data_IF_853358551269
#
_entry.id   IF_853358551269
#
_cell.length_a   1.000
_cell.length_b   1.000
_cell.length_c   1.000
_cell.angle_alpha   90.00
_cell.angle_beta   90.00
_cell.angle_gamma   90.00
#
_symmetry.space_group_name_H-M   'P 1'
#
loop_
_entity.id
_entity.type
_entity.pdbx_description
1 polymer ?
#
# COMPACT_ATOMS: atom_id res chain seq x y z
N UNK A 1 -32.22 -14.80 17.60
CA UNK A 1 -30.90 -13.81 17.21
C UNK A 1 -30.22 -13.48 18.77
N UNK A 2 -29.24 -14.34 18.12
CA UNK A 2 -28.12 -14.50 19.73
C UNK A 2 -27.04 -13.09 18.64
N UNK A 3 -27.27 -12.10 19.62
CA UNK A 3 -25.94 -11.15 19.47
C UNK A 3 -24.46 -11.67 19.66
N UNK A 4 -23.68 -12.54 18.76
CA UNK A 4 -22.29 -12.59 19.47
C UNK A 4 -21.49 -11.61 19.27
N UNK A 5 -21.36 -11.27 20.58
CA UNK A 5 -20.65 -9.97 20.66
C UNK A 5 -18.97 -10.55 21.01
N UNK A 6 -17.99 -10.89 19.84
CA UNK A 6 -16.51 -11.25 19.73
C UNK A 6 -16.13 -9.74 20.57
N UNK A 7 -15.67 -10.71 21.40
CA UNK A 7 -14.73 -9.97 22.60
C UNK A 7 -13.48 -9.81 22.36
N UNK A 8 -12.86 -8.49 21.67
CA UNK A 8 -11.23 -8.65 21.31
C UNK A 8 -10.45 -8.64 22.31
N UNK A 9 -9.71 -8.95 23.07
CA UNK A 9 -8.73 -9.04 23.67
C UNK A 9 -7.43 -8.45 23.21
N UNK A 10 -7.23 -7.05 23.34
CA UNK A 10 -6.30 -6.18 23.18
C UNK A 10 -5.21 -6.18 24.49
N UNK A 11 -3.82 -6.81 24.55
CA UNK A 11 -3.40 -6.09 25.18
C UNK A 11 -2.38 -5.15 25.05
N UNK A 12 -2.11 -4.49 25.60
CA UNK A 12 -1.60 -3.06 25.09
C UNK A 12 -0.40 -3.10 26.28
N UNK A 13 1.20 -3.54 25.97
CA UNK A 13 2.61 -3.27 26.67
C UNK A 13 3.03 -1.97 25.97
N UNK A 14 2.43 -1.14 26.95
CA UNK A 14 3.50 0.24 26.97
C UNK A 14 4.59 -0.07 27.85
N UNK A 15 5.90 -0.66 26.87
CA UNK A 15 6.98 -0.49 27.50
C UNK A 15 7.68 0.73 27.20
N UNK A 16 7.51 1.84 28.59
CA UNK A 16 8.57 2.66 28.35
C UNK A 16 10.01 2.45 28.61
N UNK A 17 10.91 2.03 27.87
CA UNK A 17 12.70 2.11 28.03
C UNK A 17 13.03 3.10 27.34
N UNK A 18 13.37 4.29 27.98
CA UNK A 18 14.42 5.70 27.88
C UNK A 18 15.28 5.06 28.28
N UNK A 19 16.47 4.70 27.03
CA UNK A 19 17.64 4.52 27.05
C UNK A 19 18.27 5.17 25.80
N UNK A 20 19.30 6.36 25.96
CA UNK A 20 19.85 7.50 25.21
C UNK A 20 21.06 6.55 24.94
N UNK A 21 20.59 5.88 23.34
CA UNK A 21 22.03 5.73 23.01
C UNK A 21 21.78 6.36 21.17
N UNK A 22 22.71 6.07 20.65
CA UNK A 22 23.33 6.93 19.56
C UNK A 22 22.35 6.52 18.00
N UNK A 23 21.67 7.07 17.28
CA UNK A 23 20.63 6.32 16.14
C UNK A 23 21.29 5.86 15.45
N UNK A 24 21.24 4.52 15.47
CA UNK A 24 21.59 3.44 14.71
C UNK A 24 19.99 3.78 13.71
N UNK A 25 20.52 3.66 12.76
CA UNK A 25 19.03 3.58 11.91
C UNK A 25 18.74 1.68 11.49
N UNK A 26 17.60 1.28 12.19
CA UNK A 26 16.95 0.11 11.85
C UNK A 26 16.33 0.27 10.57
N UNK A 27 16.87 -0.07 10.06
CA UNK A 27 15.58 -0.45 8.37
C UNK A 27 14.61 -1.80 9.05
N UNK A 28 13.61 -1.71 9.09
CA UNK A 28 12.33 -2.38 9.22
C UNK A 28 13.12 -3.61 7.95
N UNK A 29 12.79 -4.93 8.09
CA UNK A 29 13.19 -5.44 7.13
C UNK A 29 12.04 -5.50 6.20
N UNK A 30 10.91 -5.46 6.34
CA UNK A 30 9.45 -5.34 6.29
C UNK A 30 8.78 -4.01 6.28
N UNK A 31 8.48 -3.08 5.51
CA UNK A 31 8.35 -1.98 6.33
C UNK A 31 6.64 -1.69 4.96
N UNK A 32 5.74 -1.76 5.04
CA UNK A 32 4.35 -0.98 4.17
C UNK A 32 3.92 -0.01 4.71
N UNK A 33 3.98 1.16 3.94
CA UNK A 33 3.54 2.51 4.55
C UNK A 33 1.78 2.25 4.09
N UNK A 34 1.14 2.62 5.02
CA UNK A 34 -0.52 2.77 4.61
C UNK A 34 -0.89 4.51 4.90
N UNK A 35 -1.25 4.94 4.01
CA UNK A 35 -1.57 6.57 3.86
C UNK A 35 -2.27 7.00 3.24
N UNK A 36 -3.84 7.27 3.82
CA UNK A 36 -5.18 8.22 3.42
C UNK A 36 -5.07 9.45 4.10
N UNK A 37 -4.35 10.46 2.58
CA UNK A 37 -4.26 11.40 2.98
C UNK A 37 -5.38 12.57 2.09
N UNK A 38 -5.54 13.76 2.40
CA UNK A 38 -5.56 14.54 1.25
C UNK A 38 -4.80 16.47 1.61
N UNK A 39 -4.28 16.66 0.65
CA UNK A 39 -3.38 17.84 0.33
C UNK A 39 -3.59 18.73 -0.16
N UNK A 40 -3.35 20.04 0.11
CA UNK A 40 -3.95 21.04 -0.97
C UNK A 40 -2.14 21.92 -1.27
N UNK A 41 -2.30 22.47 -2.05
CA UNK A 41 -0.97 23.22 -2.52
C UNK A 41 -1.53 24.16 -3.19
N UNK A 42 -0.96 25.45 -3.03
CA UNK A 42 -0.72 26.79 -3.91
C UNK A 42 0.51 27.64 -4.05
N UNK A 43 0.11 27.61 -5.70
CA UNK A 43 1.18 28.32 -6.37
C UNK A 43 0.54 29.27 -7.64
N UNK A 44 0.68 30.38 -7.05
CA UNK A 44 0.34 31.64 -7.91
C UNK A 44 -1.22 31.66 -8.15
N UNK A 45 -1.96 31.44 -9.07
CA UNK A 45 -3.38 31.51 -8.83
C UNK A 45 -3.89 29.64 -8.80
N UNK A 46 -3.29 28.85 -8.76
CA UNK A 46 -3.00 27.47 -9.28
C UNK A 46 -3.11 26.63 -7.51
N UNK A 47 -4.50 25.82 -7.36
CA UNK A 47 -5.11 25.29 -6.48
C UNK A 47 -4.62 24.02 -6.75
N UNK A 48 -4.09 23.20 -6.27
CA UNK A 48 -3.93 21.38 -5.91
C UNK A 48 -3.69 20.55 -5.10
N UNK A 49 -4.96 19.93 -5.32
CA UNK A 49 -5.28 18.76 -4.34
C UNK A 49 -5.43 18.10 -4.24
N UNK A 50 -4.77 17.17 -3.63
CA UNK A 50 -3.82 15.69 -3.73
C UNK A 50 -4.75 15.08 -3.10
N UNK A 51 -5.12 13.80 -3.33
CA UNK A 51 -5.83 12.47 -2.34
C UNK A 51 -4.93 11.48 -2.73
N UNK A 52 -4.56 10.91 -1.61
CA UNK A 52 -3.46 9.53 -1.61
C UNK A 52 -4.26 8.70 -0.73
N UNK A 53 -4.61 6.89 -1.60
CA UNK A 53 -4.77 5.88 -0.63
C UNK A 53 -3.86 5.54 -1.06
N UNK A 54 -2.96 4.90 -0.19
CA UNK A 54 -1.25 4.29 -0.58
C UNK A 54 -1.36 2.76 0.65
N UNK A 55 -1.06 1.58 -0.01
CA UNK A 55 0.08 0.48 0.08
C UNK A 55 1.35 0.74 -0.09
N UNK A 56 2.35 1.53 -0.01
CA UNK A 56 3.30 1.47 -0.12
C UNK A 56 4.50 0.88 0.15
N UNK A 57 5.36 0.21 0.02
CA UNK A 57 6.43 -1.07 0.06
C UNK A 57 7.90 0.19 0.50
N UNK A 58 7.85 0.17 1.30
CA UNK A 58 9.30 0.80 1.59
C UNK A 58 10.24 0.72 2.15
N UNK A 59 10.02 -1.06 1.76
CA UNK A 59 10.86 -2.35 2.14
C UNK A 59 10.49 -3.55 2.01
N UNK A 60 11.35 -4.82 1.86
CA UNK A 60 10.78 -6.26 1.73
C UNK A 60 11.87 -6.78 2.03
N UNK A 61 11.96 -7.86 2.70
CA UNK A 61 12.91 -8.76 3.44
C UNK A 61 14.32 -7.76 3.53
N UNK A 62 14.12 -6.63 4.05
CA UNK A 62 15.38 -5.43 4.65
C UNK A 62 16.09 -5.14 3.35
N UNK A 63 15.50 -4.87 2.41
CA UNK A 63 15.90 -4.71 1.11
C UNK A 63 14.61 -3.56 0.76
N UNK A 64 15.66 -2.11 0.29
CA UNK A 64 14.44 -1.20 -0.37
C UNK A 64 13.50 -1.28 -1.48
N UNK A 65 14.15 -2.00 -1.82
CA UNK A 65 14.25 -2.77 -3.66
C UNK A 65 13.67 -1.60 -4.27
N UNK A 66 15.29 -0.90 -4.68
CA UNK A 66 15.64 0.48 -5.40
C UNK A 66 14.63 0.13 -7.28
N UNK A 67 14.73 -0.69 -7.86
CA UNK A 67 13.93 -0.94 -8.94
C UNK A 67 12.40 -1.14 -8.83
N UNK A 68 11.54 -1.32 -7.52
CA UNK A 68 10.04 -0.92 -7.42
C UNK A 68 9.84 0.02 -7.17
N UNK A 69 10.94 0.78 -6.25
CA UNK A 69 10.38 2.24 -6.01
C UNK A 69 10.85 3.18 -7.25
N UNK A 70 11.91 2.84 -7.98
CA UNK A 70 11.57 3.51 -9.32
C UNK A 70 11.12 3.82 -9.92
N UNK A 71 10.37 2.08 -10.36
CA UNK A 71 8.98 2.05 -10.74
C UNK A 71 7.48 2.94 -10.25
N UNK A 72 7.48 2.58 -9.43
CA UNK A 72 5.99 3.18 -8.62
C UNK A 72 6.52 4.58 -8.39
N UNK A 73 8.05 5.30 -8.40
CA UNK A 73 8.07 6.87 -8.18
C UNK A 73 7.49 7.34 -9.16
N UNK A 74 8.52 6.81 -10.68
CA UNK A 74 8.05 6.98 -11.99
C UNK A 74 6.43 7.36 -12.85
N UNK A 75 5.53 5.98 -11.83
CA UNK A 75 4.11 5.90 -12.26
C UNK A 75 3.71 7.20 -11.62
N UNK A 76 3.88 7.83 -10.19
CA UNK A 76 2.83 8.54 -9.71
C UNK A 76 3.70 9.86 -9.47
N UNK A 77 5.03 9.70 -9.97
CA UNK A 77 5.50 11.30 -9.66
C UNK A 77 6.03 11.80 -10.89
N UNK A 78 6.32 11.07 -11.76
CA UNK A 78 7.12 11.19 -12.92
C UNK A 78 8.25 11.38 -12.94
N UNK A 79 8.79 10.76 -12.28
CA UNK A 79 10.45 10.81 -11.99
C UNK A 79 10.93 9.38 -11.13
N UNK A 80 11.53 8.45 -11.78
CA UNK A 80 12.67 7.84 -10.88
C UNK A 80 12.98 7.86 -9.61
N UNK A 81 12.83 7.55 -8.28
CA UNK A 81 13.09 7.88 -7.00
C UNK A 81 13.72 6.05 -6.33
N UNK A 82 15.05 6.62 -5.22
CA UNK A 82 15.17 5.19 -4.34
C UNK A 82 14.34 5.09 -3.55
N UNK A 83 13.25 6.19 -3.11
CA UNK A 83 12.31 5.88 -1.92
C UNK A 83 11.29 6.88 -2.34
N UNK A 84 9.95 6.26 -1.76
CA UNK A 84 8.70 7.12 -1.41
C UNK A 84 9.21 8.72 -1.02
N UNK A 85 10.35 8.70 0.38
CA UNK A 85 10.34 10.26 0.30
C UNK A 85 11.11 10.96 -0.33
N UNK A 86 11.98 10.26 -1.16
CA UNK A 86 12.65 11.33 -1.95
C UNK A 86 11.38 11.87 -3.77
N UNK A 87 10.84 10.27 -3.63
CA UNK A 87 10.14 10.58 -4.71
C UNK A 87 8.90 11.75 -4.40
N UNK A 88 8.33 11.60 -3.77
CA UNK A 88 7.39 12.39 -2.73
C UNK A 88 7.99 14.13 -2.53
N UNK A 89 8.96 14.19 -1.73
CA UNK A 89 8.98 15.41 -1.43
C UNK A 89 9.40 16.42 -2.87
N UNK A 90 10.14 15.84 -3.64
CA UNK A 90 10.48 16.32 -5.12
C UNK A 90 8.93 16.42 -5.93
N UNK A 91 8.43 15.93 -5.90
CA UNK A 91 7.01 16.15 -6.48
C UNK A 91 6.62 17.04 -5.89
N UNK A 92 6.42 17.29 -4.63
CA UNK A 92 5.54 18.15 -3.51
C UNK A 92 6.34 19.72 -3.85
N UNK A 93 7.95 19.74 -3.90
CA UNK A 93 7.89 20.81 -4.10
C UNK A 93 8.12 21.48 -5.35
N UNK A 94 7.54 20.68 -6.54
CA UNK A 94 7.11 21.52 -7.64
C UNK A 94 5.48 21.71 -7.85
N UNK A 95 4.73 21.59 -6.62
CA UNK A 95 3.18 22.12 -6.22
C UNK A 95 3.15 23.48 -6.10
N UNK A 96 3.86 24.08 -5.18
CA UNK A 96 4.20 25.21 -4.35
C UNK A 96 4.00 25.09 -2.86
N UNK A 97 3.32 26.10 -2.44
CA UNK A 97 3.32 26.01 -0.71
C UNK A 97 2.25 25.07 -0.26
N UNK A 98 2.28 24.12 0.81
CA UNK A 98 1.24 23.68 1.38
C UNK A 98 0.46 24.58 1.92
N UNK A 99 -0.76 24.78 1.87
CA UNK A 99 -1.98 25.37 2.71
C UNK A 99 -2.93 24.58 3.35
N UNK A 100 -3.37 24.84 4.66
CA UNK A 100 -4.40 24.62 5.34
C UNK A 100 -6.19 24.09 4.78
N UNK A 101 -6.18 25.37 4.64
CA UNK A 101 -7.58 25.78 4.40
C UNK A 101 -7.22 26.21 2.49
N UNK A 102 -8.95 26.29 1.72
CA UNK A 102 -8.99 26.93 0.47
C UNK A 102 -9.37 28.39 0.73
N UNK A 103 -9.11 29.11 0.48
CA UNK A 103 -9.54 30.58 0.03
C UNK A 103 -10.75 30.49 -0.92
N UNK A 104 -11.91 30.90 -0.65
CA UNK A 104 -12.64 31.05 -1.35
C UNK A 104 -12.65 31.73 -2.38
N UNK A 105 -11.48 31.49 -3.76
CA UNK A 105 -10.97 32.37 -5.04
C UNK A 105 -11.90 31.27 -6.16
N UNK A 106 -12.77 32.39 -6.40
CA UNK A 106 -14.00 31.39 -7.52
C UNK A 106 -12.94 31.23 -8.88
N UNK A 107 -12.07 32.04 -8.82
CA UNK A 107 -11.39 32.29 -10.28
C UNK A 107 -10.17 31.80 -9.95
N UNK A 108 -9.78 30.81 -8.83
CA UNK A 108 -8.26 30.08 -9.02
C UNK A 108 -8.68 28.70 -9.76
N UNK A 109 -7.71 28.67 -11.04
CA UNK A 109 -7.38 27.50 -11.37
C UNK A 109 -7.44 26.16 -10.37
N UNK A 110 -8.24 25.20 -10.66
CA UNK A 110 -7.92 24.14 -9.96
C UNK A 110 -7.48 22.57 -10.58
N UNK A 111 -6.51 22.06 -9.63
CA UNK A 111 -6.10 20.85 -10.41
C UNK A 111 -6.26 19.77 -9.16
N UNK A 112 -6.37 18.31 -9.27
CA UNK A 112 -6.84 17.56 -8.84
C UNK A 112 -6.18 16.42 -8.76
N UNK A 113 -5.25 15.37 -7.95
CA UNK A 113 -4.85 14.19 -8.17
C UNK A 113 -5.29 13.38 -7.56
N UNK A 114 -5.97 12.43 -7.95
CA UNK A 114 -6.64 10.68 -7.18
C UNK A 114 -5.32 9.92 -7.32
N UNK A 115 -4.57 9.47 -6.19
CA UNK A 115 -3.36 8.44 -6.40
C UNK A 115 -3.61 7.34 -5.44
N UNK A 116 -3.97 6.03 -5.91
CA UNK A 116 -4.13 4.92 -4.84
C UNK A 116 -3.15 3.70 -5.73
N UNK A 117 -2.77 2.81 -4.67
CA UNK A 117 -1.68 2.48 -4.80
C UNK A 117 -1.80 1.12 -3.80
N UNK A 118 -2.73 -0.17 -4.15
CA UNK A 118 -3.22 -1.26 -3.32
C UNK A 118 -2.38 -2.75 -3.65
N UNK A 119 -2.17 -2.59 -2.54
CA UNK A 119 -1.09 -4.45 -2.89
C UNK A 119 -2.64 -5.34 -2.99
N UNK A 120 -2.14 -6.02 -4.11
CA UNK A 120 -3.34 -6.71 -3.91
C UNK A 120 -2.96 -8.79 -3.29
N UNK A 121 -1.49 -9.13 -3.49
CA UNK A 121 -1.15 -10.10 -3.16
C UNK A 121 0.72 -10.04 -2.62
N UNK A 122 0.55 -10.83 -1.62
CA UNK A 122 2.85 -10.98 -1.25
C UNK A 122 2.45 -11.99 -0.83
N UNK A 123 3.81 -12.84 -2.29
CA UNK A 123 4.06 -13.98 -1.51
C UNK A 123 5.40 -13.74 -1.19
N UNK A 124 5.50 -13.99 0.15
CA UNK A 124 7.22 -13.89 0.55
C UNK A 124 8.22 -14.76 0.24
N UNK A 125 9.74 -13.97 -0.16
CA UNK A 125 10.39 -14.53 -1.10
C UNK A 125 10.17 -14.24 -2.24
N UNK A 126 9.12 -14.22 -3.19
CA UNK A 126 8.84 -14.62 -4.95
C UNK A 126 8.28 -13.04 -5.24
N UNK A 127 7.17 -12.13 -4.93
CA UNK A 127 6.59 -11.38 -5.34
C UNK A 127 5.62 -10.91 -4.70
N UNK A 128 5.48 -9.29 -4.81
CA UNK A 128 4.41 -8.84 -4.83
C UNK A 128 3.78 -8.09 -5.93
N UNK A 129 2.47 -7.91 -5.84
CA UNK A 129 1.27 -7.65 -7.10
C UNK A 129 0.26 -6.21 -6.49
N UNK A 130 0.05 -5.27 -7.13
CA UNK A 130 -0.23 -4.17 -7.20
C UNK A 130 -1.52 -3.76 -8.03
N UNK A 131 -2.54 -3.15 -7.51
CA UNK A 131 -2.91 -2.28 -8.22
C UNK A 131 -2.54 -0.89 -8.54
N UNK A 132 -2.35 0.05 -8.97
CA UNK A 132 -1.90 1.17 -9.49
C UNK A 132 -2.75 2.58 -10.36
N UNK A 133 -3.45 3.54 -9.44
CA UNK A 133 -3.89 4.03 -10.23
C UNK A 133 -3.97 5.67 -9.93
N UNK A 134 -3.60 6.41 -10.85
CA UNK A 134 -3.32 7.75 -11.04
C UNK A 134 -4.37 8.81 -11.75
N UNK A 135 -5.18 9.18 -11.79
CA UNK A 135 -6.09 10.64 -12.24
C UNK A 135 -5.60 11.93 -11.68
N UNK A 136 -5.48 12.50 -12.96
CA UNK A 136 -4.31 13.94 -13.06
C UNK A 136 -6.32 15.10 -13.91
N UNK A 137 -6.98 15.91 -12.99
CA UNK A 137 -8.01 16.61 -13.58
C UNK A 137 -8.09 17.79 -13.28
N UNK A 138 -8.32 18.78 -14.31
CA UNK A 138 -8.79 20.32 -14.04
C UNK A 138 -10.63 19.77 -13.15
N UNK A 139 -10.98 21.71 -13.11
CA UNK A 139 -12.19 21.54 -13.15
C UNK A 139 -13.28 20.88 -14.16
N UNK A 140 -13.07 20.68 -15.22
CA UNK A 140 -13.78 20.40 -16.52
C UNK A 140 -12.75 19.25 -17.14
N UNK A 141 -12.33 18.69 -17.23
CA UNK A 141 -11.67 17.03 -17.93
C UNK A 141 -10.42 16.48 -17.11
N UNK A 142 -10.24 15.05 -17.74
CA UNK A 142 -9.90 14.33 -17.21
C UNK A 142 -8.26 14.68 -17.82
N UNK A 143 -7.44 15.51 -17.47
CA UNK A 143 -5.46 15.22 -18.29
C UNK A 143 -5.00 14.09 -18.07
N UNK A 144 -5.14 13.20 -17.22
CA UNK A 144 -4.42 12.44 -17.53
C UNK A 144 -4.82 10.54 -16.84
N UNK A 145 -5.01 9.76 -16.91
CA UNK A 145 -5.27 8.71 -16.53
C UNK A 145 -4.69 7.22 -16.55
N UNK A 146 -4.36 7.01 -15.72
CA UNK A 146 -3.00 5.97 -15.71
C UNK A 146 -3.51 4.88 -14.39
N UNK A 147 -3.47 3.05 -15.20
CA UNK A 147 -4.24 1.93 -14.26
C UNK A 147 -3.30 1.10 -14.79
N UNK A 148 -2.36 0.18 -13.28
CA UNK A 148 -1.77 -0.76 -13.88
C UNK A 148 -1.97 -1.64 -12.84
N UNK A 149 -2.31 -2.86 -13.24
CA UNK A 149 -2.18 -4.29 -12.79
C UNK A 149 -0.73 -4.66 -12.39
N UNK A 150 0.24 -4.86 -11.85
CA UNK A 150 1.04 -5.38 -12.08
C UNK A 150 1.64 -5.98 -11.11
N UNK A 151 3.13 -7.25 -11.16
CA UNK A 151 3.82 -7.58 -10.29
C UNK A 151 4.94 -7.56 -10.67
N UNK A 152 5.66 -7.38 -9.10
CA UNK A 152 7.03 -7.19 -8.95
C UNK A 152 7.60 -8.57 -8.67
N UNK A 153 8.62 -9.07 -9.37
CA UNK A 153 9.53 -10.26 -9.26
C UNK A 153 10.72 -10.10 -7.59
N UNK A 154 10.75 -10.24 -6.91
CA UNK A 154 11.39 -10.08 -5.70
C UNK A 154 12.99 -10.93 -5.63
N UNK A 155 12.33 -11.86 -6.77
CA UNK A 155 14.19 -13.01 -7.30
C UNK A 155 14.67 -12.21 -8.18
N UNK A 156 14.01 -11.48 -9.13
CA UNK A 156 15.10 -11.16 -10.21
C UNK A 156 14.55 -9.13 -10.19
N UNK A 157 14.11 -8.94 -9.35
CA UNK A 157 14.15 -7.49 -9.02
C UNK A 157 13.37 -6.62 -10.40
N UNK A 158 12.30 -7.14 -10.87
CA UNK A 158 11.91 -6.73 -12.16
C UNK A 158 10.19 -6.65 -12.22
N UNK A 159 9.34 -5.85 -12.77
CA UNK A 159 8.47 -6.20 -12.84
C UNK A 159 8.07 -7.14 -14.05
N UNK A 160 6.88 -8.16 -14.28
CA UNK A 160 6.91 -9.57 -14.82
C UNK A 160 6.19 -8.66 -16.23
N UNK A 161 6.61 -8.80 -16.86
CA UNK A 161 6.68 -8.82 -18.29
C UNK A 161 5.09 -10.00 -19.04
N UNK A 162 4.76 -9.99 -20.16
CA UNK A 162 3.44 -11.40 -20.55
C UNK A 162 4.75 -11.92 -21.50
N UNK A 163 6.03 -11.69 -21.49
CA UNK A 163 7.24 -12.53 -22.32
C UNK A 163 7.92 -13.26 -21.60
N UNK A 164 7.95 -12.72 -19.50
CA UNK A 164 7.84 -13.46 -18.65
C UNK A 164 7.31 -14.98 -18.34
N UNK A 165 6.03 -14.96 -18.24
CA UNK A 165 4.93 -15.46 -17.81
C UNK A 165 4.66 -16.22 -19.10
N UNK A 166 4.20 -15.75 -20.17
CA UNK A 166 3.45 -16.78 -21.32
C UNK A 166 4.48 -17.01 -22.43
N UNK A 167 4.17 -18.11 -22.75
CA UNK A 167 5.05 -18.66 -24.37
C UNK A 167 4.14 -17.96 -25.25
N UNK A 168 4.80 -16.88 -25.92
CA UNK A 168 4.19 -15.61 -26.91
C UNK A 168 4.04 -16.63 -28.44
N UNK A 169 4.99 -17.80 -28.52
CA UNK A 169 4.57 -18.71 -29.91
C UNK A 169 3.77 -19.14 -29.58
N UNK A 170 3.31 -19.65 -28.26
CA UNK A 170 2.03 -20.48 -28.99
C UNK A 170 1.05 -19.49 -28.51
N UNK A 171 0.87 -18.70 -28.04
CA UNK A 171 -0.42 -17.52 -27.84
C UNK A 171 -0.84 -16.82 -29.32
N UNK A 172 0.54 -16.16 -29.61
CA UNK A 172 0.13 -15.55 -30.94
C UNK A 172 0.16 -16.25 -32.24
N UNK A 173 0.72 -17.81 -32.61
CA UNK A 173 0.59 -18.31 -33.77
C UNK A 173 -0.39 -19.35 -33.79
N UNK A 174 -1.10 -19.33 -32.93
CA UNK A 174 -2.13 -20.50 -32.91
C UNK A 174 -3.66 -19.36 -32.44
N UNK A 175 -4.24 -19.28 -33.58
CA UNK A 175 -5.74 -18.42 -33.73
C UNK A 175 -6.35 -18.91 -32.58
N UNK A 176 -6.81 -20.53 -32.64
CA UNK A 176 -7.41 -21.44 -31.78
C UNK A 176 -7.24 -20.90 -30.21
N UNK A 177 -5.94 -21.21 -30.02
CA UNK A 177 -5.47 -21.11 -28.55
C UNK A 177 -5.90 -19.43 -28.15
N UNK A 178 -5.18 -18.48 -28.93
CA UNK A 178 -5.89 -17.24 -28.65
C UNK A 178 -7.48 -16.60 -28.38
N UNK A 179 -8.28 -17.35 -29.33
CA UNK A 179 -9.42 -17.11 -29.08
C UNK A 179 -9.94 -17.91 -27.92
N UNK A 180 -9.76 -19.24 -27.09
CA UNK A 180 -9.82 -19.69 -26.20
C UNK A 180 -9.54 -18.90 -24.99
N UNK A 181 -8.29 -18.04 -25.01
CA UNK A 181 -8.01 -17.57 -23.84
C UNK A 181 -8.83 -16.34 -23.82
N UNK A 182 -9.08 -15.63 -24.91
CA UNK A 182 -10.29 -14.46 -25.18
C UNK A 182 -11.54 -14.89 -24.42
N UNK A 183 -12.37 -15.79 -24.65
CA UNK A 183 -13.31 -16.54 -24.27
C UNK A 183 -13.43 -16.40 -23.09
N UNK A 184 -12.14 -16.73 -22.47
CA UNK A 184 -12.16 -17.08 -21.34
C UNK A 184 -12.05 -16.25 -20.00
N UNK A 185 -11.57 -15.18 -20.58
CA UNK A 185 -11.46 -13.89 -19.90
C UNK A 185 -12.42 -13.35 -20.24
N UNK A 186 -13.53 -13.09 -20.72
CA UNK A 186 -14.84 -12.91 -21.16
C UNK A 186 -15.76 -13.43 -20.02
N UNK A 187 -15.81 -14.78 -20.30
CA UNK A 187 -16.84 -15.54 -19.22
C UNK A 187 -15.89 -15.08 -17.36
N UNK A 188 -14.47 -14.93 -17.15
CA UNK A 188 -14.40 -14.49 -15.89
C UNK A 188 -14.28 -12.75 -15.67
N UNK A 189 -14.37 -12.20 -16.71
CA UNK A 189 -14.91 -10.72 -16.31
C UNK A 189 -15.76 -10.64 -15.30
N UNK A 190 -15.19 -9.22 -14.55
CA UNK A 190 -16.11 -8.76 -13.48
C UNK A 190 -17.51 -7.73 -13.65
N UNK A 191 -17.42 -7.42 -14.79
CA UNK A 191 -18.49 -6.76 -15.95
C UNK A 191 -18.48 -7.32 -17.22
N UNK A 192 -19.89 -7.45 -17.08
CA UNK A 192 -20.24 -7.90 -18.47
C UNK A 192 -20.47 -6.82 -19.50
N UNK A 193 -19.85 -6.11 -20.24
CA UNK A 193 -19.63 -5.14 -21.03
C UNK A 193 -18.88 -5.35 -22.47
N UNK A 194 -19.96 -5.49 -23.67
CA UNK A 194 -20.47 -5.59 -25.05
C UNK A 194 -19.17 -4.66 -25.54
N UNK A 195 -18.87 -3.56 -25.48
CA UNK A 195 -18.52 -2.50 -25.42
C UNK A 195 -16.85 -2.07 -25.30
N UNK A 196 -16.58 -2.28 -24.17
CA UNK A 196 -15.26 -1.85 -23.79
C UNK A 196 -14.03 -2.80 -23.90
N UNK A 197 -14.01 -4.03 -24.22
CA UNK A 197 -12.78 -5.28 -23.79
C UNK A 197 -12.27 -4.54 -25.21
N UNK A 198 -10.77 -4.36 -25.70
CA UNK A 198 -10.20 -4.16 -26.47
C UNK A 198 -9.48 -5.52 -27.32
N UNK A 199 -10.49 -6.42 -27.80
CA UNK A 199 -9.98 -8.03 -27.83
C UNK A 199 -8.59 -8.47 -28.93
N UNK A 200 -8.44 -7.41 -29.50
CA UNK A 200 -7.48 -7.18 -30.51
C UNK A 200 -5.62 -6.80 -29.83
N UNK A 201 -5.87 -7.00 -28.68
CA UNK A 201 -5.01 -6.28 -27.67
C UNK A 201 -4.87 -7.62 -26.19
N UNK A 202 -3.76 -8.25 -26.62
CA UNK A 202 -3.52 -9.11 -25.05
C UNK A 202 -3.35 -8.29 -24.00
N UNK A 203 -4.01 -8.21 -23.07
CA UNK A 203 -3.74 -7.51 -21.65
C UNK A 203 -2.94 -7.91 -21.38
N UNK A 204 -1.95 -6.70 -21.74
CA UNK A 204 -0.27 -6.18 -21.58
C UNK A 204 -0.40 -6.22 -20.03
N UNK A 205 -1.21 -5.63 -19.04
CA UNK A 205 -1.37 -5.48 -17.69
C UNK A 205 -2.02 -7.07 -16.80
N UNK A 206 -1.07 -7.58 -15.75
CA UNK A 206 -1.75 -7.98 -15.05
C UNK A 206 -1.00 -8.03 -13.85
N UNK A 207 -1.91 -9.17 -12.58
CA UNK A 207 -1.10 -9.09 -11.15
C UNK A 207 -1.22 -10.66 -11.39
N UNK A 208 -0.29 -11.27 -10.34
CA UNK A 208 -0.51 -12.61 -9.77
C UNK A 208 -1.38 -12.69 -8.62
N UNK A 209 -2.16 -13.26 -8.13
CA UNK A 209 -2.53 -13.21 -7.17
C UNK A 209 -2.72 -14.98 -6.57
N UNK A 210 -2.01 -15.40 -5.98
CA UNK A 210 -1.86 -16.68 -5.07
C UNK A 210 -2.16 -17.39 -6.35
N UNK A 211 -3.19 -18.52 -6.72
CA UNK A 211 -3.02 -18.85 -7.29
C UNK A 211 -4.22 -18.82 -9.01
N UNK A 212 -4.01 -17.45 -8.95
CA UNK A 212 -5.00 -16.84 -10.13
C UNK A 212 -4.31 -15.29 -10.65
N UNK A 213 -4.52 -15.47 -11.95
CA UNK A 213 -4.11 -14.27 -12.80
C UNK A 213 -5.03 -13.10 -12.95
N UNK A 214 -5.26 -12.15 -12.50
CA UNK A 214 -5.67 -10.93 -12.63
C UNK A 214 -5.33 -10.26 -14.17
N UNK A 215 -5.81 -10.20 -14.75
CA UNK A 215 -5.55 -9.47 -16.13
C UNK A 215 -6.42 -8.16 -16.06
N UNK A 216 -5.76 -6.75 -16.43
CA UNK A 216 -6.48 -5.63 -16.41
C UNK A 216 -7.50 -5.88 -18.40
N UNK A 217 -8.69 -5.94 -18.26
CA UNK A 217 -9.57 -5.20 -19.35
C UNK A 217 -10.19 -3.89 -19.80
N UNK A 218 -9.63 -2.94 -18.71
CA UNK A 218 -9.43 -1.48 -19.21
C UNK A 218 -10.34 -0.70 -17.92
N UNK A 219 -11.10 0.14 -18.25
CA UNK A 219 -11.88 1.00 -16.87
C UNK A 219 -13.19 1.52 -17.85
N UNK A 220 -14.22 0.69 -17.32
CA UNK A 220 -15.63 0.85 -17.65
C UNK A 220 -16.19 2.04 -16.73
N UNK A 221 -17.24 3.44 -16.97
CA UNK A 221 -17.88 4.21 -15.99
C UNK A 221 -16.88 4.49 -14.92
N UNK A 222 -15.35 4.60 -14.88
CA UNK A 222 -14.79 4.81 -13.55
C UNK A 222 -14.77 3.75 -13.06
N UNK A 223 -14.88 2.08 -12.97
CA UNK A 223 -14.15 1.33 -12.27
C UNK A 223 -13.42 0.45 -12.94
N UNK A 224 -12.50 -0.81 -12.84
CA UNK A 224 -11.29 -1.12 -13.45
C UNK A 224 -12.36 -2.49 -13.67
N UNK A 225 -12.30 -2.78 -15.08
CA UNK A 225 -12.88 -3.99 -15.89
C UNK A 225 -11.44 -5.10 -15.63
N UNK A 226 -11.21 -6.17 -15.46
CA UNK A 226 -11.00 -7.36 -14.89
C UNK A 226 -11.01 -8.69 -15.26
N UNK A 227 -10.14 -9.34 -15.50
CA UNK A 227 -10.75 -11.17 -15.07
C UNK A 227 -9.76 -11.91 -15.01
N UNK A 228 -10.37 -12.72 -13.68
CA UNK A 228 -9.34 -13.37 -12.37
C UNK A 228 -10.11 -14.89 -13.01
N UNK A 229 -8.09 -15.30 -13.16
CA UNK A 229 -8.14 -16.67 -13.94
C UNK A 229 -7.54 -17.73 -13.13
N UNK A 230 -7.77 -18.43 -13.11
CA UNK A 230 -6.84 -20.00 -12.33
C UNK A 230 -5.97 -20.37 -13.04
N UNK A 231 -4.43 -20.47 -11.95
CA UNK A 231 -3.51 -20.84 -12.95
C UNK A 231 -3.42 -21.86 -13.54
N UNK A 232 -4.50 -22.89 -13.27
CA UNK A 232 -4.44 -24.14 -13.21
C UNK A 232 -5.33 -24.21 -15.12
N UNK A 233 -6.18 -23.10 -15.43
CA UNK A 233 -7.01 -23.05 -16.66
C UNK A 233 -5.95 -22.80 -17.89
N UNK A 234 -5.01 -21.91 -17.44
CA UNK A 234 -4.25 -21.13 -18.38
C UNK A 234 -2.30 -21.77 -18.30
N UNK A 235 -2.38 -22.71 -17.68
CA UNK A 235 -1.11 -23.39 -17.05
C UNK A 235 -0.15 -23.83 -18.57
N UNK A 236 -1.18 -24.19 -20.06
CA UNK A 236 -0.62 -24.71 -21.04
C UNK A 236 0.20 -23.52 -21.88
N UNK A 237 -0.44 -22.43 -21.40
CA UNK A 237 0.14 -20.99 -21.59
C UNK A 237 1.55 -20.60 -21.10
N UNK A 238 1.41 -21.41 -19.87
CA UNK A 238 2.73 -20.61 -19.32
C UNK A 238 4.09 -21.06 -19.86
N UNK A 239 4.91 -20.52 -20.37
CA UNK A 239 6.72 -20.19 -20.84
C UNK A 239 7.50 -21.48 -19.62
N UNK A 240 8.25 -21.81 -20.11
CA UNK A 240 8.82 -22.89 -19.59
C UNK A 240 9.82 -22.43 -18.19
N UNK A 241 10.38 -21.13 -18.77
CA UNK A 241 11.09 -20.30 -17.60
C UNK A 241 9.78 -19.71 -15.93
N UNK A 242 8.66 -19.56 -16.50
CA UNK A 242 8.02 -19.33 -15.61
C UNK A 242 7.25 -20.40 -15.01
N UNK A 243 7.10 -21.58 -15.33
CA UNK A 243 6.60 -22.47 -14.92
C UNK A 243 8.41 -23.20 -13.72
N UNK A 244 9.65 -22.52 -14.38
CA UNK A 244 10.62 -22.81 -13.46
C UNK A 244 10.59 -22.09 -12.10
N UNK A 245 9.77 -20.78 -12.31
CA UNK A 245 10.69 -19.35 -11.27
C UNK A 245 9.06 -19.95 -10.40
N UNK A 246 7.87 -20.42 -10.64
CA UNK A 246 6.88 -20.64 -9.53
C UNK A 246 7.64 -21.33 -8.64
N UNK A 247 8.30 -22.39 -8.99
CA UNK A 247 9.30 -23.56 -8.12
C UNK A 247 10.17 -22.53 -7.19
N UNK A 248 10.48 -21.41 -7.62
CA UNK A 248 11.75 -20.82 -6.67
C UNK A 248 11.09 -19.87 -5.45
N UNK A 249 12.28 -19.85 -4.29
CA UNK A 249 11.64 -18.96 -3.33
C UNK A 249 13.47 -17.85 -2.82
N UNK A 250 12.61 -17.28 -2.97
CA UNK A 250 13.89 -16.49 -1.75
C UNK A 250 14.11 -17.34 -0.74
N UNK A 251 14.92 -17.86 0.00
CA UNK A 251 15.00 -18.09 1.22
C UNK A 251 14.86 -17.04 2.25
N UNK A 252 13.51 -16.74 2.68
CA UNK A 252 13.04 -15.92 3.58
C UNK A 252 13.73 -15.82 4.93
N UNK A 253 14.78 -15.13 5.13
CA UNK A 253 15.58 -15.08 6.67
C UNK A 253 14.92 -14.60 7.50
N UNK A 254 13.25 -14.13 7.41
CA UNK A 254 12.49 -13.35 8.16
C UNK A 254 12.25 -14.04 9.30
N UNK A 255 11.96 -15.36 9.15
CA UNK A 255 11.73 -16.77 10.34
C UNK A 255 12.20 -16.13 11.64
N UNK A 256 13.83 -15.85 11.38
CA UNK A 256 14.44 -15.29 12.30
C UNK A 256 13.09 -14.57 13.59
N UNK A 257 12.55 -14.98 14.95
CA UNK A 257 11.94 -14.78 15.62
C UNK A 257 12.28 -12.94 16.16
N UNK A 258 11.67 -11.90 15.46
CA UNK A 258 12.27 -10.57 16.04
C UNK A 258 12.75 -10.21 17.26
N UNK A 259 13.56 -10.00 17.93
CA UNK A 259 14.18 -9.73 19.08
C UNK A 259 12.85 -9.16 19.92
N UNK A 260 12.41 -10.04 21.31
CA UNK A 260 12.00 -8.93 22.37
C UNK A 260 11.88 -7.94 22.44
N UNK A 261 12.81 -6.76 21.70
CA UNK A 261 13.12 -5.55 22.19
C UNK A 261 12.51 -4.71 21.20
N UNK A 262 11.98 -3.39 21.41
CA UNK A 262 11.06 -2.38 20.76
C UNK A 262 11.80 -2.54 19.60
N UNK A 263 11.40 -2.53 18.69
CA UNK A 263 12.38 -1.63 16.87
C UNK A 263 12.30 -0.23 17.06
N UNK A 264 13.14 0.39 17.45
CA UNK A 264 13.30 2.00 17.39
C UNK A 264 13.05 2.13 16.39
N UNK A 265 12.35 2.59 15.25
CA UNK A 265 12.45 3.59 14.15
C UNK A 265 13.43 4.70 14.81
N UNK A 266 13.93 5.13 13.73
CA UNK A 266 15.00 6.08 14.15
C UNK A 266 14.44 7.02 13.37
N UNK A 267 14.49 8.32 14.68
CA UNK A 267 13.96 9.82 14.46
C UNK A 267 14.94 9.99 13.79
N UNK A 268 14.61 11.60 12.54
CA UNK A 268 14.93 12.10 12.06
C UNK A 268 16.53 12.81 13.02
N UNK A 269 17.87 12.97 12.34
CA UNK A 269 18.56 13.25 13.47
C UNK A 269 18.31 14.57 13.89
N UNK A 270 17.62 15.65 13.42
CA UNK A 270 17.12 16.45 13.57
C UNK A 270 15.79 16.55 14.92
N UNK A 271 15.11 15.33 15.13
CA UNK A 271 14.20 15.45 15.79
C UNK A 271 14.80 15.64 17.40
N UNK A 272 14.27 16.28 17.81
CA UNK A 272 14.68 16.88 19.63
C UNK A 272 13.41 15.32 20.20
N UNK A 273 14.36 15.45 21.26
CA UNK A 273 13.43 14.17 22.29
C UNK A 273 12.15 15.64 22.98
N UNK A 274 11.06 15.27 22.82
CA UNK A 274 10.08 16.18 23.49
C UNK A 274 9.97 16.00 24.96
N UNK A 275 9.85 16.55 26.05
CA UNK A 275 10.01 16.79 27.25
C UNK A 275 8.19 15.67 27.88
N UNK A 276 6.91 15.77 27.01
CA UNK A 276 6.18 15.06 27.04
C UNK A 276 5.76 14.24 25.63
N UNK A 277 5.83 12.77 25.95
CA UNK A 277 5.40 12.47 24.82
C UNK A 277 4.19 12.13 24.10
N UNK A 278 3.69 11.98 23.31
CA UNK A 278 2.38 11.86 22.87
C UNK A 278 1.14 11.23 23.73
N UNK A 279 0.01 11.80 24.02
CA UNK A 279 -1.11 10.69 25.13
C UNK A 279 -2.35 10.28 24.09
N UNK A 280 -2.45 9.70 24.70
CA UNK A 280 -3.82 8.93 24.08
C UNK A 280 -5.19 9.48 24.79
N UNK A 281 -6.12 10.27 24.54
CA UNK A 281 -6.73 10.46 25.49
C UNK A 281 -8.14 9.77 25.95
N UNK A 282 -8.24 9.13 27.17
CA UNK A 282 -9.21 7.75 27.12
C UNK A 282 -8.29 6.41 27.10
N UNK A 283 -9.23 5.67 26.81
CA UNK A 283 -8.89 4.27 26.79
C UNK A 283 -8.41 3.95 25.13
N UNK A 284 -7.40 4.09 25.09
CA UNK A 284 -6.86 3.75 23.34
C UNK A 284 -7.10 1.91 23.03
N UNK A 285 -7.21 0.79 23.63
CA UNK A 285 -7.78 -0.07 23.47
C UNK A 285 -9.01 -0.33 23.09
N UNK A 286 -9.90 0.55 23.76
CA UNK A 286 -11.39 0.80 23.96
C UNK A 286 -11.48 1.06 22.36
N UNK A 287 -11.29 2.14 22.47
CA UNK A 287 -11.35 3.53 21.11
C UNK A 287 -11.19 2.61 19.56
N UNK A 288 -9.74 1.88 20.07
CA UNK A 288 -9.24 0.40 18.59
C UNK A 288 -10.06 -0.12 18.33
N UNK A 289 -11.02 -0.81 19.42
CA UNK A 289 -11.73 -1.79 19.14
C UNK A 289 -13.07 -1.58 18.45
N UNK A 290 -13.47 -0.46 19.12
CA UNK A 290 -15.14 0.24 18.16
C UNK A 290 -14.27 0.44 16.78
N UNK A 291 -13.55 1.02 16.61
CA UNK A 291 -13.17 1.72 14.79
C UNK A 291 -12.61 0.14 14.02
N UNK A 292 -12.70 -1.02 15.01
CA UNK A 292 -11.62 -2.22 14.12
C UNK A 292 -12.02 -2.99 13.80
N UNK A 293 -12.55 -3.47 12.22
CA UNK A 293 -13.07 -4.31 11.86
C UNK A 293 -12.15 -5.39 11.43
N UNK A 294 -13.28 -6.40 11.56
CA UNK A 294 -12.84 -7.82 11.12
C UNK A 294 -13.39 -8.36 9.89
N UNK A 295 -14.42 -7.72 9.18
CA UNK A 295 -14.79 -8.14 8.37
C UNK A 295 -14.32 -8.03 7.21
N UNK A 296 -13.77 -9.32 6.45
CA UNK A 296 -13.05 -9.55 4.97
C UNK A 296 -12.00 -10.60 5.77
N UNK A 297 -11.76 -10.33 7.04
CA UNK A 297 -10.40 -11.26 7.57
C UNK A 297 -10.80 -12.59 8.08
N UNK A 298 -10.05 -13.59 7.37
CA UNK A 298 -10.76 -15.10 7.45
C UNK A 298 -9.45 -15.89 8.95
N UNK A 299 -10.72 -16.06 9.69
CA UNK A 299 -9.48 -16.45 10.83
C UNK A 299 -9.21 -17.69 11.31
N UNK A 300 -9.09 -18.39 10.02
CA UNK A 300 -8.35 -19.70 9.62
C UNK A 300 -6.55 -19.75 8.68
N UNK A 301 -6.34 -18.38 8.10
CA UNK A 301 -5.87 -18.33 7.20
C UNK A 301 -5.14 -16.84 8.26
N UNK A 302 -5.60 -16.19 8.92
CA UNK A 302 -5.30 -14.77 9.72
C UNK A 302 -4.31 -14.76 10.80
N UNK A 303 -3.03 -15.02 10.37
CA UNK A 303 -2.35 -15.20 11.53
C UNK A 303 -2.54 -14.62 13.26
N UNK A 304 -2.65 -15.43 14.38
CA UNK A 304 -1.96 -14.67 15.58
C UNK A 304 -1.11 -14.16 15.68
N UNK A 305 -1.02 -12.84 16.48
CA UNK A 305 0.06 -12.69 16.32
C UNK A 305 0.42 -10.91 16.93
N UNK A 306 1.62 -10.35 17.42
CA UNK A 306 2.05 -9.03 16.96
C UNK A 306 2.44 -8.81 15.98
N UNK A 307 1.53 -7.44 16.25
CA UNK A 307 1.51 -6.43 15.19
C UNK A 307 2.10 -5.42 15.75
N UNK A 308 3.21 -4.60 14.63
CA UNK A 308 4.20 -3.67 15.10
C UNK A 308 3.46 -2.15 14.10
N UNK A 309 2.56 -1.28 14.80
CA UNK A 309 2.49 -0.09 14.06
C UNK A 309 3.10 0.89 14.35
N UNK A 310 4.23 1.72 13.48
CA UNK A 310 4.45 2.80 13.85
C UNK A 310 4.01 3.82 12.45
N UNK A 311 3.60 4.80 13.36
CA UNK A 311 2.89 6.07 12.88
C UNK A 311 3.38 7.61 13.40
N UNK A 312 3.32 9.20 12.71
CA UNK A 312 3.58 9.66 13.74
C UNK A 312 1.83 10.32 14.54
N UNK A 313 2.33 10.94 15.12
CA UNK A 313 1.20 12.37 15.79
C UNK A 313 1.54 13.25 15.57
N UNK A 314 1.25 13.97 14.51
CA UNK A 314 1.30 14.94 14.29
C UNK A 314 0.78 16.74 15.62
N UNK A 315 1.37 17.40 15.50
CA UNK A 315 1.12 18.66 16.09
C UNK A 315 -0.46 19.03 16.72
N UNK A 316 -1.28 18.82 15.58
CA UNK A 316 -2.75 18.90 15.74
C UNK A 316 -3.64 17.48 16.62
N UNK A 317 -2.56 16.19 16.81
CA UNK A 317 -3.22 15.27 17.01
C UNK A 317 -3.69 14.35 15.75
N UNK A 318 -3.54 14.71 14.58
CA UNK A 318 -3.88 13.33 13.71
C UNK A 318 -2.84 12.40 13.46
N UNK A 319 -3.13 11.49 13.10
CA UNK A 319 -1.96 10.26 12.53
C UNK A 319 -1.50 10.21 10.89
N UNK A 320 -0.51 10.66 11.20
CA UNK A 320 0.08 10.16 9.69
C UNK A 320 1.13 9.12 9.87
N UNK A 321 1.55 8.49 8.06
CA UNK A 321 2.72 8.12 7.83
C UNK A 321 2.55 6.55 9.34
N UNK A 322 1.57 5.81 8.90
CA UNK A 322 1.23 4.72 9.29
C UNK A 322 2.34 3.54 8.44
N UNK A 323 3.07 2.90 9.03
CA UNK A 323 3.87 1.88 8.93
C UNK A 323 4.07 1.19 9.52
N UNK A 324 3.68 -0.57 9.01
CA UNK A 324 3.97 -1.56 9.30
C UNK A 324 5.01 -2.15 9.40
N UNK A 325 5.90 -2.94 10.75
CA UNK A 325 6.59 -3.13 10.91
C UNK A 325 7.16 -4.41 10.12
N UNK A 326 6.09 -5.27 10.41
CA UNK A 326 5.80 -6.61 10.16
C UNK A 326 5.03 -6.60 9.08
N UNK A 327 5.12 -7.32 7.89
CA UNK A 327 4.10 -7.14 6.43
C UNK A 327 4.08 -9.04 7.08
N UNK A 328 3.08 -9.51 7.57
CA UNK A 328 2.54 -10.95 8.35
C UNK A 328 1.07 -11.00 7.29
N UNK A 329 0.27 -10.47 7.07
CA UNK A 329 -1.30 -10.31 6.18
C UNK A 329 -1.68 -8.81 5.71
N UNK A 330 -1.78 -8.56 4.50
CA UNK A 330 -1.97 -7.62 4.06
C UNK A 330 -3.48 -7.10 4.45
N UNK A 331 -4.65 -7.77 4.61
CA UNK A 331 -5.89 -7.80 5.09
C UNK A 331 -5.64 -7.38 6.40
N UNK A 332 -5.48 -8.22 7.21
CA UNK A 332 -5.01 -7.42 8.68
C UNK A 332 -4.42 -6.27 8.82
N UNK A 333 -3.00 -6.10 8.09
CA UNK A 333 -2.86 -4.28 8.21
C UNK A 333 -3.19 -3.30 7.98
N UNK A 334 -4.16 -3.49 6.89
CA UNK A 334 -5.27 -2.87 6.16
C UNK A 334 -6.20 -2.67 7.56
N UNK A 335 -6.86 -3.14 7.90
CA UNK A 335 -7.70 -3.73 8.78
C UNK A 335 -7.33 -2.27 9.89
N UNK A 336 -5.82 -2.93 10.37
CA UNK A 336 -5.72 -1.98 11.79
C UNK A 336 -5.03 -0.22 10.93
N UNK A 337 -4.88 -0.56 9.76
CA UNK A 337 -4.50 0.74 9.56
C UNK A 337 -5.62 1.71 9.11
N UNK A 338 -7.23 1.35 8.79
CA UNK A 338 -8.36 1.83 8.98
C UNK A 338 -8.81 2.68 10.31
N UNK A 339 -8.68 1.29 11.62
CA UNK A 339 -8.88 1.25 12.96
C UNK A 339 -7.90 2.56 13.26
N UNK A 340 -6.65 2.56 12.96
CA UNK A 340 -5.71 3.78 13.75
C UNK A 340 -6.13 5.51 12.89
N UNK A 341 -6.79 5.27 11.64
CA UNK A 341 -6.81 6.52 11.08
C UNK A 341 -8.22 7.15 11.33
N UNK A 342 -8.93 6.19 12.22
CA UNK A 342 -10.21 6.84 12.41
C UNK A 342 -9.78 6.97 14.54
N UNK A 343 -8.94 6.70 14.54
CA UNK A 343 -8.36 7.13 16.42
C UNK A 343 -8.42 8.41 16.34
N UNK A 344 -9.46 9.43 17.29
CA UNK A 344 -9.66 10.51 17.30
C UNK A 344 -8.99 10.66 19.10
N UNK A 345 -8.40 12.02 19.03
CA UNK A 345 -8.06 12.22 20.81
C UNK A 345 -6.63 12.05 21.55
N UNK A 346 -5.79 12.00 20.61
CA UNK A 346 -4.26 11.85 20.54
C UNK A 346 -3.48 13.09 20.85
N UNK A 347 -3.25 13.89 21.80
CA UNK A 347 -2.55 14.68 21.82
C UNK A 347 -1.15 14.49 21.62
N UNK A 348 -0.42 15.78 20.93
CA UNK A 348 0.76 15.87 20.46
C UNK A 348 2.04 15.84 21.41
N UNK A 349 3.21 15.21 21.27
CA UNK A 349 4.12 15.62 21.98
C UNK A 349 4.48 17.11 21.81
N UNK A 350 4.97 17.35 23.02
CA UNK A 350 5.66 18.70 23.86
C UNK A 350 6.83 18.95 24.04
N UNK A 351 7.44 19.79 23.18
CA UNK A 351 8.93 20.04 23.25
C UNK A 351 8.90 21.83 23.89
N UNK A 352 9.75 22.55 24.64
CA UNK A 352 9.74 23.95 25.63
C UNK A 352 8.46 24.54 24.70
N UNK A 353 7.55 24.04 25.23
CA UNK A 353 5.83 24.19 25.63
C UNK A 353 5.22 24.44 24.34
N UNK A 354 5.48 23.49 23.45
CA UNK A 354 5.07 23.70 22.31
C UNK A 354 5.03 22.28 21.47
N UNK A 355 3.49 21.99 20.75
CA UNK A 355 3.53 20.36 19.91
C UNK A 355 4.47 20.57 18.93
N UNK A 356 4.76 19.20 19.32
CA UNK A 356 5.60 18.70 18.20
C UNK A 356 5.16 17.39 17.61
N UNK A 357 5.60 16.95 16.48
CA UNK A 357 5.27 15.90 15.48
C UNK A 357 6.42 14.76 15.89
N UNK A 358 5.91 13.64 16.34
CA UNK A 358 6.55 12.58 16.69
C UNK A 358 6.10 11.01 16.73
N UNK A 359 7.23 10.25 16.39
CA UNK A 359 6.67 8.91 15.71
C UNK A 359 6.87 8.14 16.96
N UNK A 360 5.49 7.45 17.19
CA UNK A 360 4.89 6.59 18.33
C UNK A 360 4.96 5.18 17.54
N UNK A 361 5.13 3.97 18.38
CA UNK A 361 5.44 2.99 17.97
C UNK A 361 4.16 1.84 18.86
N UNK A 362 3.57 1.17 18.03
CA UNK A 362 2.20 0.88 19.21
C UNK A 362 2.25 -0.56 18.79
N UNK A 363 2.82 -1.59 19.57
CA UNK A 363 2.27 -2.82 19.67
C UNK A 363 1.28 -3.13 19.96
N UNK A 364 0.42 -4.48 19.11
CA UNK A 364 -0.68 -4.88 19.11
C UNK A 364 -0.68 -6.13 18.79
N UNK A 365 -1.38 -6.93 19.72
CA UNK A 365 -1.94 -8.27 19.71
C UNK A 365 -2.82 -8.29 19.35
N UNK A 366 -3.07 -9.42 18.63
CA UNK A 366 -4.87 -9.12 18.25
C UNK A 366 -5.17 -10.81 18.49
N UNK A 367 -5.92 -11.56 19.34
CA UNK A 367 -6.57 -12.70 19.28
C UNK A 367 -7.79 -12.83 18.49
N UNK A 368 -8.27 -13.20 17.34
CA UNK A 368 -9.79 -13.74 16.76
C UNK A 368 -9.78 -15.18 17.84
N UNK A 369 -11.42 -14.66 18.38
CA UNK A 369 -11.80 -15.87 18.57
C UNK A 369 -13.01 -16.51 17.68
#
# INVERSE_FOLDING_TARGET
MINRLNTLFLLLFVSLMAFGQSAGTIASKDAMLYESSRHLYEKGDTLTIISKDFEWPKGLDGSVLPELQHYLTSFFFNQPSESYDTGWKQFESSLGKEVRTIKDDADAERRFYDMGLRCLWLEPGRYISFLARLEERNATSVITAKHSYFTFDLINKKVLTQNDVFNQTRMWQDPNVRYQFYELLDYTANTHTEDSINWDLLPNQFALIGQNIRFDLGVDNGGGVYSEVSNDMVDVLFSKSFKKWQKQSLSYAGTKKLPNEAVYVSLSPDSVFPEILPQFDGNLVAAFGQNFSDTGLNPATTPVGRIYASFIVDTDGSLKDIVFLTVNNIELNRSVAAALQLLRGWKPAMHNGKPVAFRYNLPLILHFQ
#
